data_IF_194756432682
#
_entry.id   IF_194756432682
#
_cell.length_a   1.000
_cell.length_b   1.000
_cell.length_c   1.000
_cell.angle_alpha   90.00
_cell.angle_beta   90.00
_cell.angle_gamma   90.00
#
_symmetry.space_group_name_H-M   'P 1'
#
loop_
_entity.id
_entity.type
_entity.pdbx_description
1 polymer ?
#
# COMPACT_ATOMS: atom_id res chain seq x y z
N UNK A 1 8.00 20.60 -13.10
CA UNK A 1 7.85 19.26 -13.99
C UNK A 1 6.55 18.44 -12.86
N UNK A 2 5.59 17.90 -13.75
CA UNK A 2 4.17 17.35 -13.02
C UNK A 2 4.95 15.62 -12.92
N UNK A 3 5.07 15.71 -11.84
CA UNK A 3 5.05 14.08 -11.52
C UNK A 3 3.79 13.23 -11.66
N UNK A 4 3.95 12.42 -12.98
CA UNK A 4 2.64 11.48 -13.06
C UNK A 4 2.85 10.29 -12.04
N UNK A 5 1.61 10.65 -10.71
CA UNK A 5 1.61 9.08 -10.71
C UNK A 5 1.39 7.79 -11.36
N UNK A 6 1.76 6.50 -10.96
CA UNK A 6 1.67 5.54 -11.50
C UNK A 6 0.34 4.94 -10.78
N UNK A 7 -0.60 4.89 -10.68
CA UNK A 7 -1.86 4.28 -10.65
C UNK A 7 -2.45 3.09 -11.30
N UNK A 8 -2.53 2.07 -10.77
CA UNK A 8 -3.27 1.13 -11.56
C UNK A 8 -5.05 0.79 -10.55
N UNK A 9 -5.62 0.02 -11.67
CA UNK A 9 -6.82 -0.47 -11.18
C UNK A 9 -6.86 -1.83 -10.18
N UNK A 10 -7.05 -2.08 -9.27
CA UNK A 10 -6.91 -3.33 -8.79
C UNK A 10 -8.13 -3.76 -7.70
N UNK A 11 -8.03 -5.20 -6.74
CA UNK A 11 -8.49 -5.24 -5.28
C UNK A 11 -7.62 -5.59 -4.63
N UNK A 12 -8.27 -5.43 -3.15
CA UNK A 12 -8.14 -5.90 -1.84
C UNK A 12 -8.73 -6.60 -1.78
N UNK A 13 -8.77 -8.03 -1.18
CA UNK A 13 -9.66 -8.79 -0.56
C UNK A 13 -11.40 -8.62 -1.74
N UNK A 14 -11.08 -8.67 -2.83
CA UNK A 14 -11.87 -8.43 -3.85
C UNK A 14 -13.27 -6.92 -3.68
N UNK A 15 -12.34 -5.95 -2.85
CA UNK A 15 -13.42 -4.91 -3.16
C UNK A 15 -12.29 -3.71 -4.47
N UNK A 16 -12.64 -3.20 -5.17
CA UNK A 16 -11.87 -2.77 -6.34
C UNK A 16 -11.51 -1.62 -5.22
N UNK A 17 -10.14 -0.98 -5.67
CA UNK A 17 -9.47 0.25 -5.53
C UNK A 17 -8.21 0.58 -6.53
N UNK A 18 -7.77 1.61 -5.84
CA UNK A 18 -6.96 2.55 -7.09
C UNK A 18 -5.58 2.45 -6.22
N UNK A 19 -4.83 1.41 -7.13
CA UNK A 19 -3.30 1.53 -6.37
C UNK A 19 -2.50 2.35 -6.70
N UNK A 20 -1.68 3.10 -5.73
CA UNK A 20 -0.12 3.90 -6.42
C UNK A 20 0.81 2.77 -6.10
N UNK A 21 1.32 2.67 -7.39
CA UNK A 21 2.73 2.24 -7.28
C UNK A 21 3.91 3.34 -6.60
N UNK A 22 4.40 3.00 -5.67
CA UNK A 22 5.16 4.16 -4.82
C UNK A 22 6.51 2.85 -4.79
N UNK A 23 7.44 3.29 -5.64
CA UNK A 23 9.12 2.90 -5.28
C UNK A 23 9.77 3.12 -3.79
N UNK A 24 9.41 4.42 -3.55
CA UNK A 24 9.92 5.18 -2.42
C UNK A 24 9.59 5.08 -1.22
N UNK A 25 8.33 3.77 -1.11
CA UNK A 25 8.18 3.47 0.14
C UNK A 25 8.22 2.03 0.53
N UNK A 26 8.74 2.26 1.81
CA UNK A 26 9.47 0.74 2.21
C UNK A 26 7.97 -0.35 2.79
N UNK A 27 6.74 -0.02 3.33
CA UNK A 27 6.08 -0.81 3.30
C UNK A 27 4.46 -0.32 2.18
N UNK A 28 3.59 -1.13 2.19
CA UNK A 28 2.31 -1.36 1.91
C UNK A 28 1.66 -0.59 2.81
N UNK A 29 0.70 0.17 2.49
CA UNK A 29 -0.28 0.94 3.34
C UNK A 29 -1.62 1.13 2.22
N UNK A 30 -2.09 0.40 3.58
CA UNK A 30 -3.51 0.12 2.94
C UNK A 30 -4.66 1.38 3.41
N UNK A 31 -5.34 1.67 3.20
CA UNK A 31 -6.58 2.67 4.06
C UNK A 31 -7.45 1.91 5.44
N UNK A 32 -7.64 2.57 6.12
CA UNK A 32 -8.46 1.82 7.23
C UNK A 32 -9.51 1.85 6.54
N UNK A 33 -10.16 0.63 7.09
CA UNK A 33 -11.60 -0.17 6.63
C UNK A 33 -11.98 -0.46 5.36
N UNK A 34 -10.54 -0.58 4.71
CA UNK A 34 -10.48 -2.14 3.55
C UNK A 34 -10.73 -3.40 4.52
N UNK A 35 -11.57 -4.31 4.21
CA UNK A 35 -11.47 -5.46 4.42
C UNK A 35 -10.07 -6.23 4.87
N UNK A 36 -9.63 -6.58 5.62
CA UNK A 36 -8.39 -7.53 5.97
C UNK A 36 -8.10 -8.37 7.25
N UNK A 37 -7.64 -9.29 7.19
CA UNK A 37 -7.68 -10.41 8.36
C UNK A 37 -6.81 -9.62 9.22
N UNK A 38 -6.52 -9.24 10.19
CA UNK A 38 -5.70 -8.81 11.49
C UNK A 38 -4.75 -9.41 11.80
N UNK A 39 -3.55 -9.24 11.44
CA UNK A 39 -2.33 -10.07 12.20
C UNK A 39 -1.87 -9.71 13.64
N UNK A 40 -1.22 -8.75 13.88
CA UNK A 40 -1.16 -7.65 15.03
C UNK A 40 -1.52 -6.45 14.56
N UNK A 41 -1.21 -5.57 15.72
CA UNK A 41 -1.23 -3.71 16.24
C UNK A 41 -0.26 -3.48 16.74
N UNK A 42 0.55 -2.23 16.10
CA UNK A 42 1.44 -1.94 16.64
C UNK A 42 1.56 -0.08 16.98
N UNK A 43 2.44 0.28 17.45
CA UNK A 43 2.32 1.43 17.12
C UNK A 43 3.36 1.99 15.88
N UNK A 44 3.05 2.94 14.89
CA UNK A 44 4.03 2.92 14.03
C UNK A 44 4.08 4.82 13.67
N UNK A 45 5.07 5.31 12.95
CA UNK A 45 5.13 6.35 12.73
C UNK A 45 5.49 6.64 11.19
N UNK A 46 4.62 7.42 10.23
CA UNK A 46 5.45 7.34 8.80
C UNK A 46 5.81 8.77 8.48
N UNK A 47 7.15 8.86 7.70
CA UNK A 47 7.95 9.57 7.04
C UNK A 47 7.54 10.02 5.77
N UNK A 48 6.97 11.23 5.53
CA UNK A 48 6.26 11.53 4.16
C UNK A 48 7.94 11.71 3.36
N UNK A 49 7.73 12.35 1.78
CA UNK A 49 8.92 12.65 0.77
C UNK A 49 9.32 13.77 1.39
N UNK A 50 8.57 14.61 2.10
CA UNK A 50 8.63 15.96 1.83
C UNK A 50 9.49 16.43 4.24
N UNK A 51 9.54 14.84 4.19
CA UNK A 51 10.31 15.31 5.77
C UNK A 51 9.14 15.23 6.37
N UNK A 52 7.56 15.50 6.82
CA UNK A 52 6.51 15.33 7.63
C UNK A 52 6.67 14.08 8.37
N UNK A 53 6.80 14.14 9.42
CA UNK A 53 6.42 12.99 10.22
C UNK A 53 4.73 13.04 10.97
N UNK A 54 4.47 11.47 10.90
CA UNK A 54 2.76 11.77 11.67
C UNK A 54 3.63 11.34 13.10
N UNK A 55 2.13 11.69 14.06
CA UNK A 55 2.79 11.07 15.64
C UNK A 55 2.80 9.54 15.45
N UNK A 56 3.26 8.90 16.54
CA UNK A 56 2.56 7.82 16.49
C UNK A 56 1.35 7.22 16.87
N UNK A 57 1.16 6.51 15.57
CA UNK A 57 -0.25 5.59 15.95
C UNK A 57 -0.07 4.40 15.69
N UNK A 58 -1.27 4.08 16.60
CA UNK A 58 -1.84 2.47 16.10
C UNK A 58 -2.11 2.01 15.12
N UNK A 59 -1.80 1.25 14.39
CA UNK A 59 -1.85 0.54 13.10
C UNK A 59 -1.89 -0.69 13.24
N UNK A 60 -2.99 -1.66 12.47
CA UNK A 60 -2.91 -2.74 12.20
C UNK A 60 -1.65 -3.71 11.09
N UNK A 61 -1.13 -4.45 11.18
CA UNK A 61 -0.45 -5.14 10.73
C UNK A 61 -1.44 -6.91 9.77
N UNK A 62 -2.14 -6.58 8.73
CA UNK A 62 -2.79 -7.31 7.92
C UNK A 62 -2.40 -8.45 6.68
N UNK A 63 -3.05 -9.44 6.65
CA UNK A 63 -3.05 -10.44 5.40
C UNK A 63 -3.94 -9.87 4.21
N UNK A 64 -3.62 -9.56 3.31
CA UNK A 64 -4.37 -8.94 2.17
C UNK A 64 -4.46 -9.46 0.82
N UNK A 65 -4.76 -10.08 -0.05
CA UNK A 65 -5.44 -10.67 -1.01
C UNK A 65 -5.12 -9.32 -1.91
N UNK A 66 -4.11 -9.32 -2.50
CA UNK A 66 -4.19 -7.71 -3.70
C UNK A 66 -3.87 -8.14 -5.25
N UNK A 67 -4.78 -7.61 -5.90
CA UNK A 67 -4.82 -8.24 -7.54
C UNK A 67 -4.97 -6.90 -8.32
N UNK A 68 -4.26 -6.58 -9.03
CA UNK A 68 -4.38 -5.21 -9.97
C UNK A 68 -3.67 -5.36 -11.42
N UNK A 69 -3.69 -4.17 -12.31
CA UNK A 69 -3.83 -4.81 -14.15
C UNK A 69 -2.00 -4.82 -13.96
N UNK A 70 -1.52 -5.75 -14.43
CA UNK A 70 -0.17 -5.16 -15.08
C UNK A 70 0.63 -6.40 -15.66
N UNK A 71 1.16 -6.93 -16.84
CA UNK A 71 1.96 -8.18 -17.01
C UNK A 71 3.20 -8.61 -16.00
N UNK A 72 3.26 -9.48 -15.55
CA UNK A 72 4.17 -10.15 -14.88
C UNK A 72 5.46 -10.52 -16.18
N UNK A 73 6.69 -9.69 -15.84
CA UNK A 73 7.75 -9.93 -17.24
C UNK A 73 8.53 -11.53 -16.11
N UNK A 74 7.50 -12.92 -16.57
CA UNK A 74 8.43 -13.45 -15.97
C UNK A 74 10.04 -13.78 -16.66
N UNK A 75 11.04 -13.83 -15.90
CA UNK A 75 12.10 -13.78 -16.37
C UNK A 75 13.00 -15.59 -15.53
N UNK A 76 13.03 -16.33 -16.98
CA UNK A 76 12.96 -17.67 -16.62
C UNK A 76 14.49 -17.57 -15.42
N UNK A 77 14.36 -17.95 -14.14
CA UNK A 77 15.28 -18.60 -12.96
C UNK A 77 16.17 -19.95 -14.27
#
# INVERSE_FOLDING_TARGET
>A
MTHQLLVKQGTVNGIAVKILLDSGADHNVLRKRLPAQVLTQKKAVAEGFDGSVTDPQWINEVNADITFEGEAMGFPI
#
